data_IF_249844465545
#
_entry.id   IF_249844465545
#
_cell.length_a   1.000
_cell.length_b   1.000
_cell.length_c   1.000
_cell.angle_alpha   90.00
_cell.angle_beta   90.00
_cell.angle_gamma   90.00
#
_symmetry.space_group_name_H-M   'P 1'
#
loop_
_entity.id
_entity.type
_entity.pdbx_description
1 polymer ?
#
# COMPACT_ATOMS: atom_id res chain seq x y z
N UNK A 1 2.79 -0.28 -6.10
CA UNK A 1 3.27 -1.84 -5.91
C UNK A 1 3.58 -2.75 -6.92
N UNK A 2 3.51 -3.44 -7.38
CA UNK A 2 4.52 -4.51 -8.07
C UNK A 2 3.59 -5.44 -8.08
N UNK A 3 3.22 -6.11 -9.43
CA UNK A 3 1.86 -7.20 -9.50
C UNK A 3 3.75 -7.95 -9.92
N UNK A 4 3.18 -9.56 -10.03
CA UNK A 4 4.27 -10.66 -10.54
C UNK A 4 3.49 -11.42 -11.54
N UNK A 5 3.34 -11.29 -13.00
CA UNK A 5 2.65 -12.47 -13.34
C UNK A 5 2.94 -13.76 -13.63
N UNK A 6 2.57 -14.59 -13.58
CA UNK A 6 2.73 -16.41 -14.33
C UNK A 6 3.11 -16.23 -15.10
N UNK A 7 4.06 -17.26 -15.10
CA UNK A 7 4.64 -17.72 -16.80
C UNK A 7 3.82 -17.83 -18.15
N UNK A 8 3.81 -17.29 -18.92
CA UNK A 8 3.00 -17.78 -20.10
C UNK A 8 2.07 -16.57 -20.40
N UNK A 9 1.33 -15.78 -19.66
CA UNK A 9 0.58 -14.43 -19.45
C UNK A 9 1.22 -13.68 -20.99
N UNK A 10 -0.25 -13.76 -21.42
CA UNK A 10 0.37 -12.99 -23.35
C UNK A 10 -0.35 -11.69 -22.86
N UNK A 11 0.25 -11.22 -23.93
CA UNK A 11 0.36 -9.73 -23.89
C UNK A 11 -0.94 -8.81 -24.03
N UNK A 12 -2.18 -9.61 -25.05
CA UNK A 12 -3.36 -8.74 -24.45
C UNK A 12 -4.00 -9.43 -23.25
N UNK A 13 -3.65 -10.38 -22.35
CA UNK A 13 -3.93 -10.38 -20.83
C UNK A 13 -3.72 -9.36 -20.03
N UNK A 14 -2.16 -9.14 -20.36
CA UNK A 14 -1.27 -8.47 -19.63
C UNK A 14 -1.93 -6.93 -19.83
N UNK A 15 -2.27 -6.24 -21.05
CA UNK A 15 -2.94 -5.03 -21.84
C UNK A 15 -4.43 -4.71 -20.89
N UNK A 16 -5.26 -6.00 -21.00
CA UNK A 16 -6.64 -5.82 -20.57
C UNK A 16 -6.22 -5.84 -19.25
N UNK A 17 -5.18 -6.21 -18.26
CA UNK A 17 -5.14 -6.05 -16.95
C UNK A 17 -4.55 -5.00 -16.94
N UNK A 18 -3.75 -4.05 -17.55
CA UNK A 18 -3.23 -2.73 -17.07
C UNK A 18 -4.52 -1.90 -17.30
N UNK A 19 -5.26 -1.91 -18.17
CA UNK A 19 -6.72 -1.30 -18.45
C UNK A 19 -7.18 -1.30 -17.12
N UNK A 20 -7.42 -2.65 -16.83
CA UNK A 20 -8.54 -2.83 -15.65
C UNK A 20 -8.44 -1.92 -14.49
N UNK A 21 -6.61 -2.07 -14.41
CA UNK A 21 -6.05 -1.54 -13.23
C UNK A 21 -5.46 0.38 -13.10
N UNK A 22 -5.79 0.35 -14.60
CA UNK A 22 -5.94 2.51 -14.97
C UNK A 22 -7.19 2.59 -14.48
N UNK A 23 -8.53 1.90 -15.10
CA UNK A 23 -9.76 2.45 -15.16
C UNK A 23 -10.16 2.41 -13.44
N UNK A 24 -10.29 1.05 -12.88
CA UNK A 24 -10.94 1.06 -11.66
C UNK A 24 -10.20 1.82 -10.57
N UNK A 25 -8.79 1.84 -10.66
CA UNK A 25 -8.12 2.38 -9.58
C UNK A 25 -7.52 3.56 -9.51
N UNK A 26 -7.48 3.95 -11.05
CA UNK A 26 -6.88 5.28 -11.11
C UNK A 26 -5.41 5.41 -11.27
N UNK A 27 -5.14 4.24 -11.23
CA UNK A 27 -3.37 3.95 -11.15
C UNK A 27 -2.63 3.98 -12.27
N UNK A 28 -1.21 4.78 -12.61
CA UNK A 28 -0.55 4.22 -14.45
C UNK A 28 0.06 2.84 -13.82
N UNK A 29 -0.16 2.08 -15.07
CA UNK A 29 0.89 0.78 -14.94
C UNK A 29 2.01 1.42 -15.75
N UNK A 30 3.01 0.29 -15.71
CA UNK A 30 4.51 0.04 -16.40
C UNK A 30 4.49 -1.63 -16.49
N UNK A 31 4.67 -1.86 -17.37
CA UNK A 31 4.89 -3.30 -17.61
C UNK A 31 6.29 -3.80 -18.18
N UNK A 32 6.98 -4.27 -17.53
CA UNK A 32 8.55 -4.87 -17.72
C UNK A 32 7.84 -5.97 -18.48
N UNK A 33 8.67 -6.77 -19.47
CA UNK A 33 8.52 -7.96 -19.95
C UNK A 33 9.69 -8.45 -20.14
N UNK A 34 10.32 -9.41 -19.15
CA UNK A 34 11.51 -9.92 -18.30
C UNK A 34 11.37 -11.17 -19.42
N UNK A 35 12.46 -12.09 -19.73
CA UNK A 35 12.61 -13.56 -20.08
C UNK A 35 11.92 -14.76 -19.58
N UNK A 36 11.90 -14.48 -18.33
CA UNK A 36 11.61 -15.66 -18.13
C UNK A 36 9.82 -15.15 -16.93
N UNK A 37 9.81 -13.96 -16.74
CA UNK A 37 8.73 -13.22 -15.99
C UNK A 37 7.87 -11.81 -16.28
N UNK A 38 6.79 -11.54 -16.18
CA UNK A 38 6.56 -10.24 -16.80
C UNK A 38 6.15 -9.69 -15.55
N UNK A 39 6.70 -8.19 -15.22
CA UNK A 39 6.28 -7.63 -14.29
C UNK A 39 5.50 -6.64 -14.51
N UNK A 40 3.98 -5.96 -13.37
CA UNK A 40 3.74 -4.89 -13.64
C UNK A 40 3.72 -3.97 -12.77
N UNK A 41 4.52 -3.06 -12.58
CA UNK A 41 4.57 -2.26 -11.94
C UNK A 41 3.52 -0.69 -11.59
N UNK A 42 2.78 -0.80 -10.92
CA UNK A 42 1.88 0.41 -10.53
C UNK A 42 2.49 1.27 -9.33
N UNK A 43 1.86 2.58 -10.42
CA UNK A 43 2.63 4.03 -10.02
C UNK A 43 1.27 5.39 -9.63
N UNK A 44 1.42 5.91 -8.23
CA UNK A 44 0.19 6.69 -8.21
C UNK A 44 -0.38 6.30 -6.62
N UNK A 45 -1.56 6.12 -6.36
CA UNK A 45 -2.04 5.66 -5.29
C UNK A 45 -2.48 4.44 -4.97
N UNK A 46 -1.65 3.87 -4.58
CA UNK A 46 -2.09 2.26 -4.36
C UNK A 46 -2.79 1.91 -3.04
N UNK A 47 -2.82 2.48 -2.27
CA UNK A 47 -3.57 2.52 -1.02
C UNK A 47 -5.12 1.97 -1.27
N UNK A 48 -6.02 2.21 -2.43
CA UNK A 48 -7.03 1.27 -2.65
C UNK A 48 -7.28 0.21 -3.28
N UNK A 49 -5.41 -0.04 -3.39
CA UNK A 49 -5.50 -1.57 -4.39
C UNK A 49 -5.27 -2.58 -3.38
N UNK A 50 -6.25 -3.09 -2.80
CA UNK A 50 -6.01 -4.57 -1.94
C UNK A 50 -5.33 -5.49 -2.75
N UNK A 51 -4.48 -5.85 -1.78
CA UNK A 51 -2.92 -6.80 -1.55
C UNK A 51 -3.70 -8.49 -2.27
N UNK A 52 -4.75 -8.58 -1.43
CA UNK A 52 -5.70 -10.16 -1.85
C UNK A 52 -6.59 -10.23 -2.88
N UNK A 53 -6.91 -8.68 -3.66
CA UNK A 53 -7.95 -8.75 -4.39
C UNK A 53 -6.98 -9.19 -5.60
N UNK A 54 -6.00 -8.23 -5.59
CA UNK A 54 -4.80 -8.41 -6.92
C UNK A 54 -4.03 -10.16 -6.91
N UNK A 55 -4.06 -10.97 -5.64
CA UNK A 55 -3.58 -11.96 -5.51
C UNK A 55 -4.46 -13.00 -5.79
N UNK A 56 -5.69 -12.71 -6.06
CA UNK A 56 -7.24 -13.49 -6.60
C UNK A 56 -7.00 -13.60 -7.87
N UNK A 57 -6.77 -12.47 -8.64
CA UNK A 57 -6.51 -12.71 -9.98
C UNK A 57 -5.90 -14.00 -11.01
N UNK A 58 -6.38 -14.79 -11.81
CA UNK A 58 -5.55 -15.88 -12.23
C UNK A 58 -4.47 -15.53 -12.81
N UNK A 59 -4.15 -14.33 -13.41
CA UNK A 59 -2.97 -14.33 -14.14
C UNK A 59 -1.73 -13.61 -13.48
N UNK A 60 -1.77 -13.19 -11.84
CA UNK A 60 -1.13 -12.90 -11.13
C UNK A 60 -0.77 -14.19 -10.18
N UNK A 61 1.06 -14.09 -10.10
CA UNK A 61 1.26 -14.90 -9.14
C UNK A 61 1.99 -14.08 -8.11
N UNK A 62 1.94 -13.07 -7.95
CA UNK A 62 2.96 -12.51 -6.46
C UNK A 62 2.51 -11.16 -6.60
N UNK A 63 2.18 -10.23 -5.61
CA UNK A 63 1.58 -8.79 -5.14
C UNK A 63 2.90 -8.50 -4.07
N UNK A 64 3.46 -7.60 -4.67
CA UNK A 64 4.40 -6.34 -3.38
C UNK A 64 4.12 -5.43 -3.19
N UNK A 65 4.07 -5.02 -2.28
CA UNK A 65 3.68 -3.13 -1.69
C UNK A 65 5.34 -2.81 -2.06
N UNK A 66 5.72 -1.54 -2.94
CA UNK A 66 6.50 -1.19 -2.50
C UNK A 66 6.92 -0.17 -1.17
N UNK A 67 5.39 0.18 -1.34
CA UNK A 67 5.23 1.94 0.06
C UNK A 67 4.95 0.82 0.89
N UNK A 68 4.84 1.17 2.61
CA UNK A 68 4.68 0.43 3.73
C UNK A 68 3.16 1.15 3.75
N UNK A 69 2.13 0.21 4.10
CA UNK A 69 0.90 0.27 4.78
C UNK A 69 0.55 1.56 5.03
N UNK A 70 1.36 2.25 6.12
CA UNK A 70 1.21 2.94 7.11
C UNK A 70 1.79 4.34 6.93
N UNK A 71 1.83 5.09 5.44
CA UNK A 71 2.59 5.78 5.06
C UNK A 71 2.65 7.06 6.14
N UNK A 72 1.56 7.40 6.51
CA UNK A 72 1.12 8.72 7.43
C UNK A 72 1.61 8.55 8.64
N UNK A 73 1.79 7.31 9.18
CA UNK A 73 2.05 7.15 10.64
C UNK A 73 3.77 6.74 10.84
N UNK A 74 4.59 6.81 9.78
CA UNK A 74 5.90 6.08 9.34
C UNK A 74 6.51 7.78 9.75
N UNK A 75 7.40 7.27 10.33
CA UNK A 75 9.00 8.04 10.71
C UNK A 75 9.12 8.60 9.32
N UNK A 76 9.96 8.10 8.03
CA UNK A 76 10.24 7.93 7.01
C UNK A 76 9.19 9.28 6.42
N UNK A 77 7.68 9.43 6.91
CA UNK A 77 7.62 10.12 6.11
C UNK A 77 6.70 11.69 6.89
N UNK A 78 6.48 11.40 8.36
CA UNK A 78 6.50 12.19 9.33
C UNK A 78 7.59 11.84 10.07
N UNK A 79 8.71 12.60 10.10
CA UNK A 79 9.98 12.44 10.74
C UNK A 79 9.78 13.03 12.50
N UNK A 80 9.14 14.14 12.48
CA UNK A 80 8.90 14.90 13.93
C UNK A 80 7.95 13.87 14.76
N UNK A 81 8.07 14.24 15.78
CA UNK A 81 7.19 14.02 17.07
C UNK A 81 5.69 14.23 16.74
N UNK A 82 4.32 13.82 16.89
CA UNK A 82 3.19 14.18 16.77
C UNK A 82 2.70 14.34 18.37
N UNK A 83 3.02 15.63 18.50
CA UNK A 83 1.91 15.86 20.17
C UNK A 83 0.56 15.84 20.42
N UNK A 84 0.09 15.49 20.65
CA UNK A 84 -1.13 15.26 20.84
C UNK A 84 -1.82 16.33 22.38
N UNK A 85 -2.35 17.68 22.30
CA UNK A 85 -2.76 18.18 23.54
C UNK A 85 -4.01 18.25 23.34
N UNK A 86 -4.49 18.00 25.36
CA UNK A 86 -5.75 17.94 25.23
C UNK A 86 -6.16 19.06 26.72
N UNK A 87 -6.39 19.92 26.58
CA UNK A 87 -6.60 20.84 27.51
C UNK A 87 -5.27 21.45 27.82
N UNK A 88 -4.66 20.97 29.09
CA UNK A 88 -3.59 21.54 29.87
C UNK A 88 -2.30 20.28 29.74
N UNK A 89 -2.79 19.14 28.88
CA UNK A 89 -1.49 17.94 29.05
C UNK A 89 -1.25 17.30 27.72
N UNK A 90 -0.16 17.37 27.16
CA UNK A 90 0.69 17.00 26.33
C UNK A 90 1.13 15.83 26.53
N UNK A 91 0.66 14.81 24.91
CA UNK A 91 0.66 13.15 25.06
C UNK A 91 1.71 13.53 24.29
N UNK A 92 2.88 12.35 23.98
CA UNK A 92 4.09 12.57 23.07
C UNK A 92 5.21 13.11 22.99
N UNK A 93 4.84 14.54 23.96
CA UNK A 93 5.94 15.15 24.04
C UNK A 93 6.95 14.77 25.38
N UNK A 94 7.84 15.62 25.87
CA UNK A 94 8.83 15.19 26.97
C UNK A 94 8.62 14.74 28.32
N UNK A 95 7.59 14.86 28.41
CA UNK A 95 6.62 14.55 30.19
C UNK A 95 5.95 13.21 29.67
N UNK A 96 5.98 11.72 30.88
CA UNK A 96 5.62 10.99 31.13
C UNK A 96 4.20 11.22 31.55
N UNK A 97 3.40 11.04 30.26
CA UNK A 97 1.64 11.19 30.75
C UNK A 97 1.33 9.86 31.78
N UNK A 98 0.27 9.47 32.62
CA UNK A 98 0.03 8.53 33.43
C UNK A 98 -1.99 8.87 33.38
N UNK A 99 -2.50 7.67 32.65
CA UNK A 99 -3.79 7.26 32.30
C UNK A 99 -4.61 6.69 33.16
N UNK A 100 -5.13 6.83 34.19
CA UNK A 100 -5.89 5.80 35.04
C UNK A 100 -7.58 6.13 35.31
N UNK A 101 -7.92 5.41 35.64
CA UNK A 101 -9.78 4.86 35.49
C UNK A 101 -9.80 3.39 35.66
N UNK A 102 -11.66 3.86 35.62
CA UNK A 102 -11.96 1.73 36.15
C UNK A 102 -11.83 1.47 35.10
N UNK A 103 -11.68 -0.21 35.05
CA UNK A 103 -11.97 -0.92 34.08
C UNK A 103 -13.49 -0.89 33.46
N UNK A 104 -14.35 -0.79 34.49
CA UNK A 104 -16.14 -0.43 34.06
C UNK A 104 -16.25 0.16 34.99
N UNK A 105 -17.17 1.42 34.59
CA UNK A 105 -18.24 1.76 35.85
C UNK A 105 -19.29 1.67 35.99
#
# INVERSE_FOLDING_TARGET
MILVLKNGVTREKTENLCEFLQKNYGVQTNTIYGSQTTIIGLVGDTSAVGVEAMQMLEEVERVMKVQEPYKRANRKFHPDNTIVRIGDVEIGGDKIVVCAGPCSV
#
